data_IF_607852122374
#
_entry.id   IF_607852122374
#
_cell.length_a   1.000
_cell.length_b   1.000
_cell.length_c   1.000
_cell.angle_alpha   90.00
_cell.angle_beta   90.00
_cell.angle_gamma   90.00
#
_symmetry.space_group_name_H-M   'P 1'
#
loop_
_entity.id
_entity.type
_entity.pdbx_description
1 polymer ?
#
# COMPACT_ATOMS: atom_id res chain seq x y z
N UNK A 1 -2.98 12.80 19.36
CA UNK A 1 -4.10 13.05 18.14
C UNK A 1 -4.14 13.50 17.00
N UNK A 2 -3.92 15.07 16.83
CA UNK A 2 -3.83 15.58 15.61
C UNK A 2 -2.60 15.26 14.71
N UNK A 3 -1.35 14.79 15.35
CA UNK A 3 -0.16 14.54 14.00
C UNK A 3 -0.50 13.22 14.03
N UNK A 4 -1.04 11.78 14.50
CA UNK A 4 -1.47 10.64 13.58
C UNK A 4 -2.48 11.00 12.95
N UNK A 5 -3.41 11.50 12.88
CA UNK A 5 -4.47 11.97 11.78
C UNK A 5 -3.91 12.47 10.17
N UNK A 6 -3.14 13.60 10.65
CA UNK A 6 -1.95 14.49 9.58
C UNK A 6 -1.58 13.16 9.11
N UNK A 7 -0.61 12.14 9.77
CA UNK A 7 0.34 11.23 8.95
C UNK A 7 -0.61 10.45 8.28
N UNK A 8 -2.06 10.01 8.81
CA UNK A 8 -2.53 9.29 7.96
C UNK A 8 -3.10 10.18 6.27
N UNK A 9 -3.91 11.25 6.46
CA UNK A 9 -4.34 11.90 5.87
C UNK A 9 -2.98 12.24 4.46
N UNK A 10 -1.87 12.65 4.75
CA UNK A 10 -0.73 12.89 4.04
C UNK A 10 -0.12 11.69 3.78
N UNK A 11 0.16 10.73 4.48
CA UNK A 11 0.67 9.53 4.27
C UNK A 11 -0.22 9.10 2.67
N UNK A 12 -1.25 8.61 2.95
CA UNK A 12 -2.42 7.97 1.78
C UNK A 12 -2.06 9.58 0.64
N UNK A 13 -2.11 10.65 0.82
CA UNK A 13 -1.93 11.77 -0.56
C UNK A 13 -0.82 10.96 -1.29
N UNK A 14 0.31 11.24 -0.13
CA UNK A 14 1.54 11.00 -0.76
C UNK A 14 2.16 10.08 -1.87
N UNK A 15 1.54 8.90 -1.00
CA UNK A 15 1.51 7.38 -1.56
C UNK A 15 1.18 7.28 -3.10
N UNK A 16 -0.20 8.29 -3.34
CA UNK A 16 -0.62 8.23 -4.83
C UNK A 16 0.58 8.66 -5.53
N UNK A 17 1.33 9.98 -5.46
CA UNK A 17 2.80 10.84 -5.90
C UNK A 17 3.13 9.76 -6.31
N UNK A 18 3.64 9.23 -5.15
CA UNK A 18 4.72 7.86 -5.28
C UNK A 18 4.63 6.63 -6.59
N UNK A 19 3.26 6.32 -6.85
CA UNK A 19 2.65 5.61 -7.61
C UNK A 19 2.90 6.17 -9.02
N UNK A 20 2.54 7.29 -8.96
CA UNK A 20 2.66 7.76 -10.66
C UNK A 20 3.87 8.38 -10.77
N UNK A 21 4.59 8.51 -9.97
CA UNK A 21 6.45 8.27 -10.18
C UNK A 21 6.84 7.13 -10.85
N UNK A 22 6.48 5.97 -9.64
CA UNK A 22 6.72 4.59 -10.24
C UNK A 22 6.33 4.37 -11.49
N UNK A 23 4.90 4.67 -12.02
CA UNK A 23 4.91 3.97 -13.29
C UNK A 23 5.41 4.69 -14.39
N UNK A 24 5.84 5.82 -14.14
CA UNK A 24 6.38 6.51 -15.44
C UNK A 24 7.79 5.99 -15.25
N UNK A 25 8.83 6.12 -13.56
CA UNK A 25 9.84 4.87 -14.02
C UNK A 25 9.86 3.78 -14.86
N UNK A 26 8.85 3.39 -14.55
CA UNK A 26 8.65 1.76 -15.20
C UNK A 26 8.40 2.13 -15.73
N UNK A 27 7.65 2.79 -17.32
CA UNK A 27 7.60 3.09 -18.59
C UNK A 27 9.21 3.62 -19.35
N UNK A 28 9.74 3.91 -18.59
CA UNK A 28 11.08 3.91 -19.60
C UNK A 28 12.22 2.92 -19.21
N UNK A 29 12.25 2.31 -18.46
CA UNK A 29 12.53 0.56 -18.41
C UNK A 29 12.43 -0.51 -19.28
N UNK A 30 13.59 -1.05 -19.74
CA UNK A 30 13.50 -1.88 -20.66
C UNK A 30 12.16 -3.36 -19.90
N UNK A 31 11.56 -4.15 -20.92
CA UNK A 31 11.30 -5.14 -20.72
C UNK A 31 11.70 -6.53 -20.25
N UNK A 32 12.73 -6.45 -21.11
CA UNK A 32 13.93 -7.86 -20.16
C UNK A 32 13.89 -7.72 -19.03
N UNK A 33 14.13 -8.74 -18.43
CA UNK A 33 14.24 -8.63 -16.79
C UNK A 33 15.84 -8.38 -16.76
N UNK A 34 16.71 -9.08 -17.64
CA UNK A 34 18.08 -8.82 -17.19
C UNK A 34 18.10 -7.41 -17.23
N UNK A 35 17.98 -6.64 -18.76
CA UNK A 35 18.29 -5.43 -19.25
C UNK A 35 17.74 -4.68 -18.25
N UNK A 36 16.32 -4.91 -17.53
CA UNK A 36 16.19 -4.07 -16.14
C UNK A 36 16.06 -3.72 -15.44
N UNK A 37 17.21 -5.20 -14.54
CA UNK A 37 17.76 -5.35 -13.69
C UNK A 37 19.01 -4.14 -13.71
N UNK A 38 19.74 -4.66 -15.24
CA UNK A 38 20.73 -3.36 -15.27
C UNK A 38 20.38 -1.84 -15.45
N UNK A 39 19.34 -1.59 -16.09
CA UNK A 39 19.28 -0.33 -16.07
C UNK A 39 18.55 0.31 -14.41
N UNK A 40 18.19 -0.25 -14.08
CA UNK A 40 17.54 -0.12 -11.97
C UNK A 40 18.85 0.23 -12.08
N UNK A 41 19.78 -0.26 -11.94
CA UNK A 41 21.30 -0.63 -11.20
C UNK A 41 22.01 0.62 -11.68
N UNK A 42 22.08 0.97 -12.92
CA UNK A 42 22.71 2.45 -14.05
C UNK A 42 22.20 3.69 -13.27
N UNK A 43 20.60 3.57 -13.14
CA UNK A 43 20.10 4.54 -12.08
C UNK A 43 19.61 4.52 -10.69
N UNK A 44 20.68 3.59 -10.03
CA UNK A 44 20.02 3.42 -8.53
C UNK A 44 19.29 4.82 -8.05
N UNK A 45 20.33 5.78 -7.76
CA UNK A 45 19.95 6.86 -7.10
C UNK A 45 18.20 7.35 -7.17
N UNK A 46 17.77 7.53 -8.16
CA UNK A 46 16.02 7.47 -8.51
C UNK A 46 15.39 6.20 -7.91
N UNK A 47 15.82 5.64 -7.96
CA UNK A 47 14.81 4.43 -7.73
C UNK A 47 15.21 3.74 -6.44
N UNK A 48 15.96 3.97 -5.79
CA UNK A 48 16.43 3.87 -4.57
C UNK A 48 15.69 5.13 -3.92
N UNK A 49 16.01 6.69 -3.98
CA UNK A 49 15.14 7.45 -3.48
C UNK A 49 13.81 7.94 -3.51
N UNK A 50 12.93 6.95 -4.50
CA UNK A 50 11.74 6.63 -4.85
C UNK A 50 11.22 5.72 -3.94
N UNK A 51 11.45 4.47 -3.64
CA UNK A 51 11.78 3.74 -2.91
C UNK A 51 11.51 3.97 -1.22
N UNK A 52 12.88 4.86 -1.02
CA UNK A 52 12.98 5.31 -0.10
C UNK A 52 11.81 6.36 0.80
N UNK A 53 11.89 7.20 -0.43
CA UNK A 53 9.81 8.27 -0.15
C UNK A 53 8.95 7.45 0.44
N UNK A 54 8.56 6.29 -0.49
CA UNK A 54 7.41 5.59 -0.87
C UNK A 54 7.27 4.54 1.06
N UNK A 55 8.66 4.39 1.45
CA UNK A 55 8.32 3.95 2.69
C UNK A 55 8.17 4.79 3.73
N UNK A 56 8.80 5.77 3.34
CA UNK A 56 8.80 7.12 4.36
C UNK A 56 7.09 6.98 4.97
N UNK A 57 6.17 7.16 3.36
CA UNK A 57 4.88 7.94 3.39
C UNK A 57 4.16 6.46 3.66
N UNK A 58 4.33 5.43 3.23
CA UNK A 58 3.76 4.44 3.91
C UNK A 58 3.71 4.45 5.57
N UNK A 59 4.83 4.42 6.05
CA UNK A 59 5.51 4.66 7.13
C UNK A 59 4.64 5.76 8.42
N UNK A 60 4.15 6.51 7.26
CA UNK A 60 3.20 7.42 8.17
C UNK A 60 1.61 7.14 8.10
N UNK A 61 1.52 6.07 7.00
CA UNK A 61 0.45 5.34 7.22
C UNK A 61 0.14 4.32 8.09
N UNK A 62 1.09 3.43 8.19
CA UNK A 62 1.54 2.62 9.24
C UNK A 62 0.52 3.74 10.84
N UNK A 63 1.57 4.82 11.11
CA UNK A 63 1.80 5.52 12.37
C UNK A 63 0.27 5.72 12.74
N UNK A 64 -0.08 6.33 11.67
CA UNK A 64 -2.04 6.90 11.38
C UNK A 64 -2.39 5.18 12.11
N UNK A 65 -2.82 4.39 11.46
CA UNK A 65 -3.44 2.98 11.36
C UNK A 65 -3.12 2.47 12.71
N UNK A 66 -1.92 2.58 13.40
CA UNK A 66 -1.60 2.10 14.65
C UNK A 66 -2.34 2.89 15.91
N UNK A 67 -2.19 3.84 15.53
CA UNK A 67 -2.40 4.90 16.54
C UNK A 67 -4.05 4.72 16.68
N UNK A 68 -4.72 4.65 15.72
CA UNK A 68 -6.70 4.36 15.76
C UNK A 68 -6.31 2.82 15.99
N UNK A 69 -6.01 2.18 16.25
CA UNK A 69 -5.80 0.57 16.61
C UNK A 69 -5.81 0.47 17.76
N UNK A 70 -5.01 1.46 18.59
CA UNK A 70 -4.98 1.34 20.08
C UNK A 70 -6.11 2.33 20.88
N UNK A 71 -6.44 3.42 20.23
CA UNK A 71 -7.19 4.25 20.41
C UNK A 71 -8.89 4.33 20.18
N UNK A 72 -9.28 3.47 19.03
CA UNK A 72 -10.79 3.35 18.65
C UNK A 72 -11.01 1.93 19.24
N UNK A 73 -10.13 0.80 19.67
CA UNK A 73 -10.26 -0.74 19.36
C UNK A 73 -11.06 -1.17 18.84
N UNK A 74 -10.80 -0.82 17.56
CA UNK A 74 -11.60 -1.37 16.56
C UNK A 74 -10.60 -2.50 16.05
N UNK A 75 -10.99 -3.63 15.53
CA UNK A 75 -10.17 -5.12 14.86
C UNK A 75 -9.87 -4.12 13.28
N UNK A 76 -10.76 -3.60 12.84
CA UNK A 76 -10.77 -2.79 11.33
C UNK A 76 -9.55 -2.58 11.76
N UNK A 77 -9.01 -1.37 12.49
CA UNK A 77 -8.18 -0.59 12.30
C UNK A 77 -6.62 -1.15 12.95
N UNK A 78 -6.99 -2.33 13.45
CA UNK A 78 -6.24 -3.33 13.77
C UNK A 78 -5.31 -3.82 12.83
N UNK A 79 -6.19 -4.58 11.86
CA UNK A 79 -6.05 -5.55 10.27
C UNK A 79 -5.00 -4.28 9.71
N UNK A 80 -6.13 -2.75 9.44
CA UNK A 80 -5.50 -1.91 8.88
C UNK A 80 -3.74 -2.00 9.34
N UNK A 81 -3.49 -2.12 10.87
CA UNK A 81 -2.35 -1.60 10.91
C UNK A 81 -1.26 -3.26 10.62
N UNK A 82 -1.52 -3.99 10.67
CA UNK A 82 -1.37 -5.22 10.44
C UNK A 82 -0.61 -5.24 8.53
N UNK A 83 -1.55 -5.48 8.09
CA UNK A 83 -1.30 -5.19 6.90
C UNK A 83 -0.43 -4.16 6.16
N UNK A 84 -0.13 -3.18 6.91
CA UNK A 84 0.84 -1.61 6.64
C UNK A 84 2.25 -2.22 7.28
N UNK A 85 2.11 -2.92 8.11
CA UNK A 85 3.18 -3.61 8.82
C UNK A 85 3.87 -4.43 8.02
N UNK A 86 3.58 -5.72 7.52
CA UNK A 86 3.52 -6.32 6.38
C UNK A 86 4.27 -5.54 5.09
N UNK A 87 3.23 -4.79 4.66
CA UNK A 87 3.57 -3.91 3.64
C UNK A 87 4.97 -2.86 3.40
N UNK A 88 5.29 -2.89 5.37
CA UNK A 88 6.57 -1.90 5.11
C UNK A 88 7.63 -3.02 4.83
N UNK A 89 8.00 -3.99 4.92
CA UNK A 89 8.94 -5.12 4.92
C UNK A 89 9.19 -5.27 3.34
N UNK A 90 8.40 -4.92 3.05
CA UNK A 90 8.78 -4.62 1.37
C UNK A 90 9.88 -3.93 0.96
N UNK A 91 9.97 -2.69 1.59
CA UNK A 91 11.07 -1.78 0.94
C UNK A 91 12.36 -1.93 1.16
N UNK A 92 13.05 -2.75 2.73
CA UNK A 92 14.27 -3.04 3.35
C UNK A 92 14.72 -4.23 2.24
N UNK A 93 13.43 -5.30 1.63
CA UNK A 93 13.31 -5.91 0.93
C UNK A 93 14.38 -5.56 -0.84
N UNK A 94 13.40 -4.76 -1.18
CA UNK A 94 13.99 -4.31 -2.78
C UNK A 94 15.20 -3.41 -2.52
N UNK A 95 15.28 -2.53 -1.21
CA UNK A 95 16.83 -1.41 -1.17
C UNK A 95 17.81 -2.06 -1.08
N UNK A 96 17.85 -3.50 -0.20
CA UNK A 96 19.07 -4.47 0.15
C UNK A 96 18.91 -6.02 -1.20
N UNK A 97 18.12 -5.70 -1.88
CA UNK A 97 18.05 -6.79 -2.83
C UNK A 97 18.64 -6.73 -4.12
N UNK A 98 18.16 -5.27 -4.41
CA UNK A 98 18.77 -4.94 -5.59
C UNK A 98 19.85 -4.46 -6.28
N UNK A 99 20.52 -3.56 -5.27
CA UNK A 99 21.90 -2.62 -5.40
C UNK A 99 23.03 -4.02 -5.41
N UNK A 100 23.79 -3.45 -6.77
CA UNK A 100 24.80 -3.92 -6.90
C UNK A 100 24.76 -5.82 -7.00
N UNK A 101 23.55 -6.40 -6.98
CA UNK A 101 23.73 -7.47 -6.41
C UNK A 101 23.41 -8.41 -8.03
N UNK A 102 24.02 -9.77 -7.93
CA UNK A 102 23.79 -10.77 -9.03
C UNK A 102 21.62 -10.65 -9.89
N UNK A 103 21.77 -10.96 -10.79
CA UNK A 103 20.48 -10.53 -11.31
C UNK A 103 19.52 -11.76 -10.38
N UNK A 104 19.98 -13.07 -10.42
CA UNK A 104 19.50 -14.03 -9.40
C UNK A 104 18.92 -13.65 -8.15
N UNK A 105 19.83 -13.19 -7.33
CA UNK A 105 19.68 -12.28 -5.88
C UNK A 105 18.42 -11.13 -6.19
N UNK A 106 18.79 -10.12 -7.67
CA UNK A 106 17.53 -10.00 -7.24
C UNK A 106 16.02 -9.95 -7.48
N UNK A 107 16.36 -11.04 -8.83
CA UNK A 107 15.21 -11.86 -8.77
C UNK A 107 14.46 -12.56 -7.22
N UNK A 108 15.14 -12.91 -6.56
CA UNK A 108 14.83 -13.89 -5.49
C UNK A 108 14.70 -12.75 -4.20
N UNK A 109 14.88 -11.40 -4.56
CA UNK A 109 14.23 -10.53 -3.49
C UNK A 109 13.09 -9.86 -3.61
N UNK A 110 13.15 -9.66 -5.30
CA UNK A 110 11.71 -9.16 -6.24
C UNK A 110 10.55 -10.44 -5.85
N UNK A 111 10.67 -11.68 -5.81
CA UNK A 111 9.79 -12.66 -5.83
C UNK A 111 9.26 -12.51 -4.05
N UNK A 112 10.27 -12.44 -3.22
CA UNK A 112 9.64 -11.89 -1.86
C UNK A 112 8.89 -11.05 -1.54
N UNK A 113 9.17 -9.87 -2.28
CA UNK A 113 8.53 -8.45 -2.42
C UNK A 113 7.38 -8.85 -2.85
N UNK A 114 7.40 -9.72 -3.88
CA UNK A 114 5.76 -9.43 -4.28
C UNK A 114 5.07 -10.46 -3.92
N UNK A 115 5.33 -11.47 -2.92
CA UNK A 115 4.86 -12.45 -1.35
C UNK A 115 3.86 -11.13 -0.47
N UNK A 116 5.06 -10.72 -0.15
CA UNK A 116 4.84 -9.75 1.15
C UNK A 116 4.14 -8.41 0.84
N UNK A 117 4.05 -8.43 -0.80
CA UNK A 117 3.20 -7.47 -1.41
C UNK A 117 1.51 -7.98 -1.50
N UNK A 118 1.50 -8.89 -2.29
CA UNK A 118 -0.05 -9.59 -2.33
C UNK A 118 -0.25 -9.46 -1.14
N UNK A 119 -0.03 -10.23 0.21
CA UNK A 119 0.07 -11.03 1.25
C UNK A 119 -0.29 -9.64 2.23
N UNK A 120 0.46 -8.78 1.90
CA UNK A 120 0.25 -7.24 3.00
C UNK A 120 -1.19 -6.48 2.67
N UNK A 121 -1.58 -6.50 1.49
CA UNK A 121 -2.50 -5.78 0.24
C UNK A 121 -3.80 -6.98 1.14
N UNK A 122 -4.15 -7.77 0.91
CA UNK A 122 -5.32 -9.00 1.62
C UNK A 122 -5.18 -8.19 2.84
N UNK A 123 -4.58 -8.24 4.01
CA UNK A 123 -4.83 -8.24 5.73
C UNK A 123 -5.09 -6.75 5.75
N UNK A 124 -4.59 -5.64 4.65
CA UNK A 124 -4.73 -4.13 4.77
C UNK A 124 -6.10 -3.85 4.25
N UNK A 125 -6.66 -4.48 3.03
CA UNK A 125 -7.67 -4.45 2.16
C UNK A 125 -9.01 -5.14 3.22
N UNK A 126 -9.04 -6.17 3.35
CA UNK A 126 -9.72 -6.96 4.87
C UNK A 126 -10.29 -6.23 5.73
N UNK A 127 -8.86 -5.61 6.39
CA UNK A 127 -9.38 -4.07 7.52
C UNK A 127 -9.87 -3.31 7.05
N UNK A 128 -9.80 -2.29 5.52
CA UNK A 128 -10.17 -1.32 5.09
C UNK A 128 -11.81 -2.15 4.51
N UNK A 129 -12.06 -3.10 4.00
CA UNK A 129 -13.07 -3.96 3.65
C UNK A 129 -14.25 -3.78 5.24
N UNK A 130 -13.69 -4.45 6.15
CA UNK A 130 -14.35 -4.13 7.43
C UNK A 130 -14.56 -3.02 7.86
N UNK A 131 -13.87 -1.63 8.13
CA UNK A 131 -14.15 -0.38 8.47
C UNK A 131 -15.38 0.19 7.59
N UNK A 132 -15.25 -0.08 6.25
CA UNK A 132 -16.06 0.72 5.63
C UNK A 132 -17.59 0.11 5.43
N UNK A 133 -17.61 -1.26 5.50
CA UNK A 133 -19.16 -1.79 5.91
C UNK A 133 -19.94 -1.19 7.66
N UNK A 134 -19.05 -1.31 8.60
CA UNK A 134 -19.48 -1.39 10.10
C UNK A 134 -19.24 0.31 10.54
N UNK A 135 -18.68 1.53 9.82
CA UNK A 135 -18.62 2.68 10.30
C UNK A 135 -19.43 3.70 9.31
N UNK A 136 -19.56 4.51 9.74
CA UNK A 136 -20.57 5.48 9.10
C UNK A 136 -20.48 6.81 9.32
N UNK A 137 -18.83 7.05 9.05
CA UNK A 137 -17.99 8.70 8.89
C UNK A 137 -18.18 9.01 7.70
N UNK A 138 -18.28 7.93 6.23
CA UNK A 138 -18.13 8.15 5.34
C UNK A 138 -19.97 8.30 4.52
N UNK A 139 -20.16 9.42 3.38
CA UNK A 139 -21.33 9.67 2.93
C UNK A 139 -22.06 7.95 2.27
N UNK A 140 -22.81 7.48 2.27
CA UNK A 140 -23.52 6.63 1.70
C UNK A 140 -22.66 6.00 0.63
N UNK A 141 -23.19 7.25 -0.66
CA UNK A 141 -22.30 7.53 -1.55
C UNK A 141 -20.41 6.74 -1.75
N UNK A 142 -20.04 7.67 -1.39
CA UNK A 142 -18.58 7.34 -0.96
C UNK A 142 -18.01 5.69 -0.09
N UNK A 143 -19.01 5.55 0.42
CA UNK A 143 -18.71 4.03 1.41
C UNK A 143 -19.27 2.86 0.56
N UNK A 144 -20.35 3.10 0.17
CA UNK A 144 -20.42 1.65 -1.05
C UNK A 144 -19.58 1.95 -2.47
N UNK A 145 -18.97 3.13 -2.80
CA UNK A 145 -17.41 3.05 -3.60
C UNK A 145 -16.68 2.28 -2.92
N UNK A 146 -16.17 2.71 -1.72
CA UNK A 146 -15.20 2.39 -0.87
C UNK A 146 -15.24 0.78 -0.96
N UNK A 147 -16.18 0.23 -0.69
CA UNK A 147 -16.48 -1.19 -0.31
C UNK A 147 -16.35 -1.84 -1.50
N UNK A 148 -16.77 -1.29 -3.19
CA UNK A 148 -16.72 -1.98 -4.34
C UNK A 148 -15.16 -2.23 -4.50
N UNK A 149 -14.62 -1.02 -4.18
CA UNK A 149 -13.50 -1.07 -4.63
C UNK A 149 -12.60 -2.35 -3.92
N UNK A 150 -12.36 -1.68 -2.51
CA UNK A 150 -12.20 -2.82 -1.49
C UNK A 150 -12.19 -4.28 -2.20
N UNK A 151 -13.26 -4.81 -2.03
CA UNK A 151 -14.03 -6.16 -2.49
C UNK A 151 -13.19 -6.52 -3.50
N UNK A 152 -13.41 -5.85 -4.71
CA UNK A 152 -12.75 -5.97 -5.89
C UNK A 152 -11.00 -6.23 -6.27
N UNK A 153 -10.51 -5.24 -4.86
CA UNK A 153 -8.92 -5.50 -4.89
C UNK A 153 -8.46 -6.95 -4.25
N UNK A 154 -9.34 -7.14 -3.12
CA UNK A 154 -9.23 -8.18 -2.13
C UNK A 154 -9.47 -9.43 -2.92
N UNK A 155 -10.30 -9.47 -3.72
CA UNK A 155 -10.51 -10.58 -4.26
C UNK A 155 -9.29 -10.94 -5.28
N UNK A 156 -9.36 -9.83 -6.50
CA UNK A 156 -7.85 -10.01 -6.91
C UNK A 156 -6.92 -10.64 -6.61
N UNK A 157 -6.78 -9.77 -5.60
CA UNK A 157 -4.98 -10.27 -4.56
C UNK A 157 -5.14 -11.75 -3.84
N UNK A 158 -6.38 -11.94 -3.50
CA UNK A 158 -6.59 -13.21 -2.77
C UNK A 158 -6.22 -14.32 -3.60
N UNK A 159 -7.12 -14.41 -5.37
CA UNK A 159 -6.82 -15.13 -6.21
C UNK A 159 -5.52 -15.24 -6.83
N UNK A 160 -4.70 -13.69 -6.86
CA UNK A 160 -3.68 -14.20 -7.16
C UNK A 160 -2.39 -15.00 -6.06
N UNK A 161 -2.81 -14.56 -4.81
CA UNK A 161 -2.05 -15.17 -4.20
C UNK A 161 -2.37 -16.79 -4.10
N UNK A 162 -3.31 -17.05 -4.36
CA UNK A 162 -3.62 -18.56 -4.13
C UNK A 162 -3.23 -19.13 -6.11
N UNK A 163 -2.54 -18.47 -6.65
CA UNK A 163 -1.68 -18.78 -8.06
C UNK A 163 -2.79 -18.76 -9.42
N UNK A 164 -3.72 -18.33 -8.89
CA UNK A 164 -4.97 -18.88 -10.46
C UNK A 164 -4.56 -17.72 -11.26
N UNK A 165 -4.53 -16.23 -10.77
CA UNK A 165 -3.50 -15.15 -12.01
C UNK A 165 -2.45 -14.70 -11.09
N UNK A 166 -1.37 -14.41 -12.09
CA UNK A 166 -0.49 -13.44 -12.08
C UNK A 166 -0.28 -12.37 -11.25
N UNK A 167 0.69 -11.84 -10.58
CA UNK A 167 0.64 -10.45 -9.57
C UNK A 167 0.35 -9.46 -10.53
N UNK A 168 1.26 -9.75 -11.62
CA UNK A 168 0.84 -8.65 -13.05
C UNK A 168 -0.62 -8.63 -13.50
N UNK A 169 -0.95 -9.63 -13.41
CA UNK A 169 -2.61 -9.51 -14.00
C UNK A 169 -3.66 -8.68 -12.51
N UNK A 170 -3.06 -9.15 -11.87
CA UNK A 170 -3.74 -8.23 -10.49
C UNK A 170 -3.52 -7.11 -10.22
N UNK A 171 -2.69 -6.41 -10.79
CA UNK A 171 -1.85 -5.19 -10.93
C UNK A 171 -3.07 -4.08 -11.46
N UNK A 172 -3.71 -4.71 -12.92
CA UNK A 172 -4.67 -3.83 -13.40
C UNK A 172 -5.68 -3.52 -12.43
N UNK A 173 -6.15 -3.87 -11.18
CA UNK A 173 -6.96 -3.30 -10.18
C UNK A 173 -5.90 -2.01 -9.87
N UNK A 174 -4.61 -1.51 -10.68
CA UNK A 174 -4.49 -0.39 -9.31
C UNK A 174 -4.75 0.63 -9.41
N UNK A 175 -5.74 1.48 -10.21
CA UNK A 175 -5.92 2.43 -10.41
C UNK A 175 -7.18 2.49 -8.99
N UNK A 176 -8.18 1.45 -9.16
CA UNK A 176 -8.99 0.91 -7.83
C UNK A 176 -8.33 1.60 -6.41
N UNK A 177 -7.30 0.78 -6.05
CA UNK A 177 -5.99 0.86 -4.97
C UNK A 177 -5.63 2.84 -4.94
N UNK A 178 -5.88 3.65 -6.07
CA UNK A 178 -5.04 4.82 -5.87
C UNK A 178 -6.54 5.35 -5.51
N UNK A 179 -7.47 5.03 -5.92
CA UNK A 179 -9.10 5.81 -5.27
C UNK A 179 -8.80 5.47 -4.11
N UNK A 180 -9.06 4.08 -3.96
CA UNK A 180 -9.16 3.92 -2.01
C UNK A 180 -7.92 4.65 -1.12
N UNK A 181 -6.43 5.06 -1.66
CA UNK A 181 -5.81 5.86 -1.17
C UNK A 181 -6.70 7.47 -0.67
N UNK A 182 -7.31 8.01 -2.09
CA UNK A 182 -7.72 8.94 -1.80
C UNK A 182 -8.47 9.25 -0.88
N UNK A 183 -10.13 8.27 -1.09
CA UNK A 183 -11.05 7.77 0.10
C UNK A 183 -10.46 7.54 1.46
N UNK A 184 -9.76 6.71 1.70
CA UNK A 184 -8.96 7.04 2.88
C UNK A 184 -8.02 8.01 3.64
N UNK A 185 -7.72 8.90 2.64
CA UNK A 185 -7.64 10.46 3.38
C UNK A 185 -8.59 11.27 3.50
N UNK A 186 -9.61 11.04 2.65
CA UNK A 186 -10.75 11.88 3.00
C UNK A 186 -11.66 11.22 4.57
N UNK A 187 -11.64 9.94 4.36
CA UNK A 187 -12.00 9.16 5.62
C UNK A 187 -11.45 9.62 6.84
N UNK A 188 -9.92 10.09 6.72
CA UNK A 188 -9.27 10.33 7.67
C UNK A 188 -9.48 12.23 8.33
N UNK A 189 -10.29 13.04 6.90
CA UNK A 189 -10.44 13.90 7.63
C UNK A 189 -11.45 13.94 7.96
N UNK A 190 -12.44 13.38 8.31
CA UNK A 190 -14.01 12.88 8.68
C UNK A 190 -13.74 12.55 10.38
N UNK A 191 -12.59 11.34 10.54
CA UNK A 191 -12.51 11.18 11.98
C UNK A 191 -12.34 12.48 12.74
N UNK A 192 -14.03 12.31 13.84
CA UNK A 192 -13.37 13.31 15.14
C UNK A 192 -12.83 12.77 16.42
N UNK A 193 -11.50 13.37 16.67
CA UNK A 193 -10.93 13.13 17.65
C UNK A 193 -11.21 12.83 18.72
N UNK A 194 -12.36 13.80 19.09
CA UNK A 194 -13.02 13.88 20.58
C UNK A 194 -13.76 12.67 21.07
N UNK A 195 -13.93 11.96 19.54
CA UNK A 195 -14.60 10.31 20.42
C UNK A 195 -14.02 9.14 20.72
N UNK A 196 -12.97 9.36 21.01
CA UNK A 196 -11.72 9.00 21.36
C UNK A 196 -11.09 8.78 22.97
N UNK A 197 -12.07 9.64 23.62
CA UNK A 197 -12.04 9.90 25.05
C UNK A 197 -13.00 9.04 25.87
N UNK A 198 -13.76 8.23 25.06
CA UNK A 198 -15.27 7.04 25.60
C UNK A 198 -14.40 5.84 25.66
#
# INVERSE_FOLDING_TARGET
>A
MKLAKALWIFGNLLVNITIGIYIYLSSKAPLDPVERHNYINENWDIYASHWKAEFVFMTMIAIGAIYFAINFKKISWTLVSVGQLILLSLYPIMLGGYQNTPFEIAEMADQMAIVVFVFGNIVFLGGLLHLYLYDSLLNKWIRFSAVGFASIALIAFSISFMGFISWKQALIIGPLTILLFLINAYYGFKIKLENIKK
#
